data_IF_248564888256
#
_entry.id   IF_248564888256
#
_cell.length_a   1.000
_cell.length_b   1.000
_cell.length_c   1.000
_cell.angle_alpha   90.00
_cell.angle_beta   90.00
_cell.angle_gamma   90.00
#
_symmetry.space_group_name_H-M   'P 1'
#
loop_
_entity.id
_entity.type
_entity.pdbx_description
1 polymer ?
#
# COMPACT_ATOMS: atom_id res chain seq x y z
N UNK A 1 -0.14 -41.13 6.95
CA UNK A 1 1.38 -40.39 6.13
C UNK A 1 1.16 -39.72 4.86
N UNK A 2 0.19 -38.99 4.84
CA UNK A 2 -0.06 -38.12 3.66
C UNK A 2 -0.43 -36.36 4.26
N UNK A 3 0.11 -36.46 5.68
CA UNK A 3 -0.03 -34.98 6.53
C UNK A 3 1.46 -34.24 6.67
N UNK A 4 2.55 -35.12 6.30
CA UNK A 4 3.91 -34.86 6.07
C UNK A 4 4.69 -34.27 5.09
N UNK A 5 3.95 -34.30 4.09
CA UNK A 5 4.24 -33.55 2.39
C UNK A 5 4.13 -32.44 2.32
N UNK A 6 3.33 -31.28 3.00
CA UNK A 6 2.94 -30.37 2.64
C UNK A 6 3.85 -29.78 3.46
N UNK A 7 4.52 -29.85 4.78
CA UNK A 7 5.50 -29.45 5.66
C UNK A 7 6.55 -29.31 4.95
N UNK A 8 7.14 -30.33 3.83
CA UNK A 8 8.30 -30.08 3.78
C UNK A 8 9.06 -28.92 2.59
N UNK A 9 7.62 -27.79 1.92
CA UNK A 9 8.36 -26.89 1.08
C UNK A 9 8.70 -25.73 1.82
N UNK A 10 8.04 -25.54 3.37
CA UNK A 10 8.28 -24.16 3.77
C UNK A 10 10.11 -24.09 4.83
N UNK A 11 11.07 -25.18 4.07
CA UNK A 11 12.40 -25.27 4.45
C UNK A 11 13.54 -24.73 3.23
N UNK A 12 13.12 -24.31 2.22
CA UNK A 12 13.60 -24.23 1.06
C UNK A 12 13.77 -22.83 1.02
N UNK A 13 15.34 -22.27 1.04
CA UNK A 13 15.56 -20.98 0.96
C UNK A 13 15.36 -20.28 -0.24
N UNK A 14 14.39 -18.42 0.31
CA UNK A 14 13.81 -18.13 -0.57
C UNK A 14 15.01 -17.26 -1.60
N UNK A 15 14.40 -17.35 -2.72
CA UNK A 15 15.60 -16.49 -3.96
C UNK A 15 15.53 -14.92 -3.21
N UNK A 16 14.44 -14.54 -2.86
CA UNK A 16 14.57 -13.27 -2.16
C UNK A 16 13.62 -12.94 -0.99
N UNK A 17 14.23 -11.88 -0.38
CA UNK A 17 12.86 -11.25 1.09
C UNK A 17 12.56 -9.93 0.60
N UNK A 18 11.32 -9.64 0.63
CA UNK A 18 10.62 -8.66 0.05
C UNK A 18 9.99 -8.04 1.49
N UNK A 19 10.29 -6.53 1.72
CA UNK A 19 10.43 -6.55 2.88
C UNK A 19 9.23 -4.70 2.69
N UNK A 20 8.13 -5.06 3.94
CA UNK A 20 7.45 -3.85 4.00
C UNK A 20 7.72 -3.03 5.43
N UNK A 21 8.41 -2.02 5.26
CA UNK A 21 9.59 -1.48 6.43
C UNK A 21 8.13 -0.68 7.44
N UNK A 22 8.87 -0.69 8.94
CA UNK A 22 7.28 0.05 9.92
C UNK A 22 7.26 1.35 9.07
N UNK A 23 6.19 1.79 9.56
CA UNK A 23 5.21 3.10 9.51
C UNK A 23 4.74 2.95 8.08
N UNK A 24 3.88 1.88 8.12
CA UNK A 24 2.63 1.43 7.06
C UNK A 24 1.39 1.16 8.19
N UNK A 25 0.33 1.63 7.67
CA UNK A 25 -1.10 0.90 8.50
C UNK A 25 -0.96 -0.43 9.24
N UNK A 26 -0.97 -0.21 10.47
CA UNK A 26 -0.98 -1.58 11.14
C UNK A 26 -2.01 -2.26 11.02
N UNK A 27 -3.72 -1.43 10.42
CA UNK A 27 -4.53 -2.23 10.37
C UNK A 27 -4.87 -3.22 9.61
N UNK A 28 -3.64 -3.04 8.52
CA UNK A 28 -4.16 -3.98 7.10
C UNK A 28 -2.69 -4.27 6.41
N UNK A 29 -2.55 -5.59 5.84
CA UNK A 29 -1.50 -5.47 5.25
C UNK A 29 -1.24 -4.61 3.79
N UNK A 30 0.46 -4.33 3.27
CA UNK A 30 0.20 -3.36 2.45
C UNK A 30 0.14 -4.53 0.78
N UNK A 31 -0.88 -4.43 -0.01
CA UNK A 31 -0.94 -5.20 -1.37
C UNK A 31 0.30 -4.87 -2.41
N UNK A 32 0.98 -4.20 -2.41
CA UNK A 32 2.14 -4.39 -3.32
C UNK A 32 3.08 -5.49 -3.41
N UNK A 33 3.37 -5.87 -2.05
CA UNK A 33 4.13 -7.29 -1.39
C UNK A 33 3.45 -8.31 -1.91
N UNK A 34 1.94 -8.80 -1.53
CA UNK A 34 1.77 -9.94 -2.70
C UNK A 34 1.61 -9.97 -3.75
N UNK A 35 0.97 -8.51 -4.71
CA UNK A 35 1.16 -8.85 -6.10
C UNK A 35 3.08 -9.19 -6.87
N UNK A 36 3.78 -8.74 -6.22
CA UNK A 36 5.17 -8.68 -6.46
C UNK A 36 5.38 -9.94 -6.11
N UNK A 37 5.02 -10.61 -5.10
CA UNK A 37 5.20 -12.42 -4.56
C UNK A 37 4.81 -13.57 -6.01
N UNK A 38 3.33 -12.92 -6.13
CA UNK A 38 2.34 -13.57 -7.28
C UNK A 38 3.56 -13.53 -8.44
N UNK A 39 3.00 -12.50 -8.70
CA UNK A 39 4.16 -11.82 -10.34
C UNK A 39 5.51 -13.19 -10.37
N UNK A 40 6.05 -13.08 -9.26
CA UNK A 40 7.57 -13.29 -9.29
C UNK A 40 7.60 -15.24 -9.23
N UNK A 41 6.79 -15.89 -9.06
CA UNK A 41 6.28 -16.81 -8.68
C UNK A 41 5.67 -17.46 -9.79
N UNK A 42 4.42 -16.78 -10.56
CA UNK A 42 4.63 -17.35 -11.78
C UNK A 42 5.34 -17.15 -13.15
N UNK A 43 6.87 -16.24 -12.40
CA UNK A 43 8.25 -16.45 -13.39
C UNK A 43 8.86 -17.10 -12.80
N UNK A 44 8.40 -18.61 -11.85
CA UNK A 44 9.41 -19.38 -11.29
C UNK A 44 10.35 -18.97 -10.16
N UNK A 45 10.37 -17.98 -9.74
CA UNK A 45 11.34 -17.62 -8.29
C UNK A 45 10.42 -17.68 -7.01
N UNK A 46 11.32 -17.93 -6.05
CA UNK A 46 10.31 -18.00 -4.65
C UNK A 46 11.03 -16.76 -4.12
N UNK A 47 9.74 -15.73 -4.19
CA UNK A 47 9.92 -14.76 -3.28
C UNK A 47 9.23 -15.03 -1.77
N UNK A 48 9.69 -14.40 -0.40
CA UNK A 48 9.28 -14.36 0.77
C UNK A 48 8.44 -12.89 1.08
N UNK A 49 7.41 -12.46 1.70
CA UNK A 49 7.21 -11.78 2.45
C UNK A 49 7.67 -11.24 3.51
N UNK A 50 8.49 -10.22 3.95
CA UNK A 50 8.47 -9.58 5.83
C UNK A 50 7.83 -8.60 6.07
N UNK A 51 6.72 -8.56 6.58
CA UNK A 51 6.19 -7.37 6.99
C UNK A 51 6.49 -7.21 8.40
N UNK A 52 7.74 -6.25 8.20
CA UNK A 52 8.16 -5.65 9.39
C UNK A 52 7.22 -4.99 9.78
N UNK A 53 6.45 -4.02 9.22
CA UNK A 53 5.57 -3.24 9.84
C UNK A 53 5.17 -3.30 10.90
N UNK A 54 4.45 -4.56 10.94
CA UNK A 54 3.26 -5.12 11.89
C UNK A 54 4.05 -6.25 13.13
N UNK A 55 4.79 -6.59 12.91
CA UNK A 55 5.76 -6.94 13.51
C UNK A 55 6.67 -5.82 14.32
N UNK A 56 6.93 -4.59 13.84
CA UNK A 56 7.31 -3.04 14.80
C UNK A 56 6.43 -2.75 15.59
N UNK A 57 4.90 -2.70 14.91
CA UNK A 57 4.09 -2.18 15.54
C UNK A 57 3.81 -3.08 17.07
N UNK A 58 3.99 -4.81 17.03
CA UNK A 58 3.99 -5.65 18.35
C UNK A 58 4.56 -5.33 19.13
N UNK A 59 5.80 -5.18 18.54
CA UNK A 59 7.59 -4.99 19.87
C UNK A 59 7.25 -3.95 20.17
N UNK A 60 6.87 -2.87 19.51
CA UNK A 60 6.51 -1.20 20.12
C UNK A 60 5.78 -0.81 21.38
N UNK A 61 4.35 -2.03 20.42
CA UNK A 61 3.29 -1.56 22.00
C UNK A 61 4.01 -2.40 23.27
N UNK A 62 4.14 -3.45 22.49
CA UNK A 62 4.14 -4.67 23.49
C UNK A 62 3.27 -5.88 23.40
N UNK A 63 3.09 -6.84 24.80
CA UNK A 63 2.27 -7.86 24.49
C UNK A 63 0.85 -7.75 24.87
N UNK A 64 0.54 -6.45 25.44
CA UNK A 64 -1.18 -6.10 25.46
C UNK A 64 -2.04 -4.98 24.93
N UNK A 65 -1.48 -5.14 23.57
CA UNK A 65 -1.94 -4.08 22.46
C UNK A 65 -3.90 -4.56 22.92
N UNK A 66 -4.54 -3.78 22.60
CA UNK A 66 -6.26 -3.90 22.65
C UNK A 66 -6.61 -4.74 21.40
N UNK A 67 -7.81 -4.95 21.46
CA UNK A 67 -8.45 -5.61 20.12
C UNK A 67 -9.47 -5.64 20.23
N UNK A 68 -10.14 -4.52 19.44
CA UNK A 68 -11.64 -4.08 19.38
C UNK A 68 -12.43 -4.87 18.17
N UNK A 69 -13.22 -5.57 19.17
CA UNK A 69 -14.46 -7.28 18.22
C UNK A 69 -15.15 -5.98 17.71
N UNK A 70 -16.16 -6.33 16.29
CA UNK A 70 -16.83 -6.02 15.53
C UNK A 70 -18.07 -5.90 16.50
N UNK A 71 -18.75 -6.95 17.11
CA UNK A 71 -20.33 -6.58 17.64
C UNK A 71 -19.97 -5.21 18.26
N UNK A 72 -18.99 -5.25 19.37
CA UNK A 72 -18.86 -3.85 19.97
C UNK A 72 -19.12 -2.92 19.40
N UNK A 73 -18.51 -2.98 18.00
CA UNK A 73 -18.52 -1.76 17.35
C UNK A 73 -20.20 -1.33 16.48
N UNK A 74 -20.58 -2.55 16.67
CA UNK A 74 -22.16 -2.10 15.71
C UNK A 74 -23.00 -2.03 17.20
N UNK A 75 -22.68 -2.11 18.40
CA UNK A 75 -23.29 -1.84 19.87
C UNK A 75 -23.36 -0.38 19.91
N UNK A 76 -22.07 0.04 19.09
CA UNK A 76 -21.51 1.74 19.43
C UNK A 76 -20.42 2.18 18.68
N UNK A 77 -20.48 2.63 17.40
CA UNK A 77 -19.96 3.15 16.46
C UNK A 77 -18.65 3.30 17.04
N UNK A 78 -19.03 4.48 18.20
CA UNK A 78 -18.38 5.75 18.78
C UNK A 78 -16.78 4.62 19.29
N UNK A 79 -16.52 3.76 19.73
CA UNK A 79 -15.94 2.69 20.11
C UNK A 79 -14.96 2.60 19.10
N UNK A 80 -15.02 2.58 17.73
CA UNK A 80 -13.52 2.56 16.78
C UNK A 80 -12.92 3.95 16.96
N UNK A 81 -13.49 4.91 17.29
CA UNK A 81 -12.15 6.14 18.00
C UNK A 81 -11.50 6.14 18.93
N UNK A 82 -12.52 5.54 20.36
CA UNK A 82 -11.57 5.34 21.43
C UNK A 82 -10.52 4.29 21.06
N UNK A 83 -10.69 3.08 20.63
CA UNK A 83 -10.22 2.16 20.22
C UNK A 83 -8.38 2.84 19.75
N UNK A 84 -8.69 3.90 18.42
CA UNK A 84 -7.96 4.32 17.78
C UNK A 84 -7.09 5.18 18.65
N UNK A 85 -7.54 5.92 19.25
CA UNK A 85 -6.85 7.61 20.11
C UNK A 85 -6.41 6.23 21.13
N UNK A 86 -6.56 5.71 21.87
CA UNK A 86 -5.59 4.61 22.58
C UNK A 86 -4.71 4.30 22.40
N UNK A 87 -4.76 3.49 21.31
CA UNK A 87 -3.02 3.11 20.10
C UNK A 87 -2.58 4.19 20.11
N UNK A 88 -3.05 5.51 19.58
CA UNK A 88 -1.80 6.43 19.42
C UNK A 88 -1.33 7.05 21.22
N UNK A 89 -2.22 7.07 21.98
CA UNK A 89 -1.71 7.37 23.23
C UNK A 89 -0.71 6.34 23.78
N UNK A 90 -0.92 5.36 23.77
CA UNK A 90 0.10 4.24 23.64
C UNK A 90 1.28 4.23 22.19
N UNK A 91 1.04 4.58 21.34
CA UNK A 91 2.42 5.03 20.44
C UNK A 91 2.76 5.80 20.93
N UNK A 92 2.15 6.69 21.36
CA UNK A 92 2.91 8.22 22.14
C UNK A 92 3.13 7.78 23.18
N UNK A 93 3.25 7.29 24.34
CA UNK A 93 3.82 7.06 25.49
C UNK A 93 5.36 5.66 25.13
N UNK A 94 5.21 4.95 24.15
CA UNK A 94 6.15 3.96 23.76
C UNK A 94 7.24 4.79 22.96
N UNK A 95 7.32 5.92 22.12
CA UNK A 95 7.83 6.71 21.85
C UNK A 95 8.71 7.78 22.71
N UNK A 96 8.32 7.99 24.06
CA UNK A 96 8.75 8.62 24.94
C UNK A 96 10.35 8.06 25.63
N UNK A 97 10.95 6.89 24.78
CA UNK A 97 12.01 5.60 25.02
C UNK A 97 12.92 6.17 24.04
N UNK A 98 12.51 7.24 23.01
CA UNK A 98 13.74 7.58 22.05
C UNK A 98 13.37 9.16 21.86
N UNK A 99 14.88 9.45 22.00
CA UNK A 99 15.02 11.22 22.28
C UNK A 99 14.36 11.69 20.50
N UNK A 100 13.50 12.22 20.63
CA UNK A 100 12.70 13.21 19.66
C UNK A 100 11.99 12.55 18.69
N UNK A 101 11.70 11.48 19.18
CA UNK A 101 10.57 10.00 18.24
C UNK A 101 8.88 10.78 18.78
N UNK A 102 8.66 10.56 17.73
CA UNK A 102 7.11 10.28 17.72
C UNK A 102 6.49 9.30 16.66
N UNK A 103 5.70 8.14 17.16
CA UNK A 103 5.48 7.11 16.22
C UNK A 103 4.03 7.64 16.62
N UNK A 104 2.93 7.87 15.23
CA UNK A 104 1.35 7.30 14.84
C UNK A 104 1.34 6.01 14.38
N UNK A 105 0.07 5.87 14.17
CA UNK A 105 -0.66 4.57 13.34
C UNK A 105 -0.44 4.70 11.77
N UNK A 106 0.00 5.98 11.14
CA UNK A 106 0.02 6.72 9.97
C UNK A 106 1.46 7.28 9.73
N UNK A 107 2.14 8.15 10.91
CA UNK A 107 3.26 8.77 11.28
C UNK A 107 4.26 8.74 11.72
N UNK A 108 5.00 9.30 11.42
CA UNK A 108 6.54 9.15 12.19
C UNK A 108 6.86 10.99 12.32
N UNK A 109 7.66 10.98 13.21
CA UNK A 109 8.66 12.21 13.64
C UNK A 109 9.40 11.99 14.12
N UNK A 110 11.09 12.28 14.00
CA UNK A 110 12.39 11.96 14.14
C UNK A 110 13.07 12.87 14.20
N UNK A 111 14.02 13.31 14.80
CA UNK A 111 15.16 14.49 15.24
C UNK A 111 15.84 14.53 14.11
N UNK A 112 15.74 13.89 12.98
CA UNK A 112 16.80 13.89 11.58
C UNK A 112 15.55 13.71 10.28
N UNK A 113 15.42 14.33 9.79
CA UNK A 113 14.60 14.88 8.59
C UNK A 113 14.75 14.09 7.35
N UNK A 114 13.47 13.22 7.40
CA UNK A 114 13.65 12.57 6.08
C UNK A 114 13.56 12.62 4.66
N UNK A 115 13.45 14.22 4.78
CA UNK A 115 13.67 14.77 3.35
C UNK A 115 14.72 15.01 2.72
N UNK A 116 15.97 14.91 3.70
CA UNK A 116 17.43 14.90 2.68
C UNK A 116 17.84 13.52 3.02
N UNK A 117 18.50 13.38 2.24
CA UNK A 117 19.21 12.09 2.41
C UNK A 117 20.31 12.04 3.01
N UNK A 118 21.57 13.44 3.14
CA UNK A 118 22.27 13.29 4.37
C UNK A 118 21.25 13.47 5.92
N UNK A 119 20.38 13.63 6.01
CA UNK A 119 19.80 13.61 7.35
C UNK A 119 18.96 12.83 7.74
N UNK A 120 18.81 11.83 6.45
CA UNK A 120 18.53 10.23 7.02
C UNK A 120 19.65 9.43 6.95
N UNK A 121 20.78 9.28 6.25
CA UNK A 121 21.85 8.86 7.15
C UNK A 121 22.99 8.92 8.18
N UNK A 122 22.21 10.23 8.93
CA UNK A 122 22.41 10.24 10.84
C UNK A 122 21.41 9.95 11.16
N UNK A 123 20.28 10.08 10.66
CA UNK A 123 19.60 8.98 11.26
C UNK A 123 19.03 7.54 11.38
N UNK A 124 20.36 6.79 10.53
CA UNK A 124 19.99 5.22 10.19
C UNK A 124 21.18 4.83 11.55
N UNK A 125 22.18 6.27 11.68
CA UNK A 125 23.28 5.44 13.33
C UNK A 125 22.91 6.23 14.44
N UNK A 126 21.77 6.95 14.52
CA UNK A 126 21.24 7.46 16.06
C UNK A 126 20.76 6.46 16.74
N UNK A 127 21.21 5.75 17.55
CA UNK A 127 21.05 4.57 18.31
C UNK A 127 19.92 5.27 19.65
N UNK A 128 19.62 6.80 19.70
CA UNK A 128 19.21 7.05 21.11
C UNK A 128 17.86 7.53 20.54
N UNK A 129 17.59 7.94 18.91
CA UNK A 129 16.71 8.59 18.56
C UNK A 129 15.58 7.41 17.21
N UNK A 130 16.50 6.63 17.27
CA UNK A 130 16.19 5.80 16.01
C UNK A 130 15.93 3.99 16.46
N UNK A 131 14.36 3.47 16.77
CA UNK A 131 13.65 2.49 17.79
C UNK A 131 14.37 1.46 15.99
N UNK A 132 14.93 1.50 14.82
CA UNK A 132 14.63 0.58 14.04
C UNK A 132 15.57 0.14 14.04
N UNK A 133 16.79 0.48 14.84
CA UNK A 133 18.03 -0.35 14.35
C UNK A 133 18.15 -1.58 15.55
N UNK A 134 17.88 -1.21 16.19
CA UNK A 134 17.75 -2.38 17.42
C UNK A 134 16.49 -3.10 17.06
N UNK A 135 15.37 -2.66 16.59
CA UNK A 135 14.09 -3.58 15.91
C UNK A 135 14.95 -4.76 15.07
N UNK A 136 15.55 -4.17 13.60
CA UNK A 136 15.87 -4.53 12.70
C UNK A 136 16.94 -6.15 12.84
N UNK A 137 17.94 -5.19 13.71
CA UNK A 137 19.19 -5.72 13.92
C UNK A 137 18.21 -7.36 15.25
N UNK A 138 17.56 -7.24 15.72
CA UNK A 138 16.37 -8.48 16.08
C UNK A 138 15.92 -9.27 15.60
N UNK A 139 14.96 -8.71 14.68
CA UNK A 139 14.51 -9.11 13.58
C UNK A 139 15.04 -9.79 12.89
N UNK A 140 16.18 -9.61 12.18
CA UNK A 140 17.02 -10.47 11.78
C UNK A 140 17.73 -11.57 12.53
N UNK A 141 18.43 -11.63 12.90
CA UNK A 141 19.13 -12.16 14.20
C UNK A 141 18.32 -13.47 14.90
N UNK A 142 17.30 -13.23 15.02
CA UNK A 142 16.53 -14.24 15.22
C UNK A 142 14.88 -14.78 14.67
N UNK A 143 14.71 -14.19 13.92
CA UNK A 143 14.09 -14.86 13.00
C UNK A 143 14.01 -15.14 11.79
N UNK A 144 15.49 -14.17 11.12
CA UNK A 144 15.54 -14.52 9.84
C UNK A 144 17.11 -15.35 9.42
N UNK A 145 17.53 -15.24 10.56
CA UNK A 145 19.25 -15.55 10.41
C UNK A 145 20.00 -16.43 9.41
N UNK A 146 19.04 -17.65 9.04
CA UNK A 146 19.16 -18.87 8.45
C UNK A 146 18.66 -18.40 6.81
N UNK A 147 18.28 -17.61 6.69
CA UNK A 147 17.58 -17.16 5.09
C UNK A 147 18.79 -16.95 4.38
N UNK A 148 19.71 -16.15 4.37
CA UNK A 148 20.81 -15.27 3.90
C UNK A 148 19.72 -15.29 2.12
N UNK A 149 19.32 -14.55 1.81
CA UNK A 149 19.00 -14.27 0.61
C UNK A 149 19.90 -13.53 -0.32
N UNK A 150 19.81 -13.91 -1.36
CA UNK A 150 20.74 -13.14 -2.90
C UNK A 150 20.24 -12.02 -2.65
N UNK A 151 18.81 -11.71 -3.18
CA UNK A 151 18.18 -10.83 -3.23
C UNK A 151 17.26 -9.95 -2.31
N UNK A 152 17.45 -8.89 -1.96
CA UNK A 152 16.54 -8.12 -0.76
C UNK A 152 15.87 -6.98 -1.30
N UNK A 153 14.17 -7.06 -1.49
CA UNK A 153 13.38 -6.05 -1.77
C UNK A 153 12.72 -5.46 -0.91
N UNK A 154 13.47 -4.10 -0.80
CA UNK A 154 12.34 -3.12 -0.10
C UNK A 154 11.68 -1.84 -0.42
N UNK A 155 10.18 -2.30 0.20
CA UNK A 155 8.86 -1.32 -0.40
C UNK A 155 8.80 0.08 0.50
N UNK A 156 9.47 1.05 -0.34
CA UNK A 156 9.13 2.50 0.72
C UNK A 156 8.13 3.24 -0.20
N UNK A 157 6.86 2.62 0.31
CA UNK A 157 5.32 3.33 -0.22
C UNK A 157 5.16 4.50 0.25
N UNK A 158 5.01 4.89 1.74
CA UNK A 158 5.30 5.86 2.03
C UNK A 158 6.09 6.87 2.71
N UNK A 159 6.37 8.50 3.11
CA UNK A 159 7.39 8.85 2.60
C UNK A 159 8.10 8.78 4.51
N UNK A 160 7.26 8.32 5.48
CA UNK A 160 7.35 7.92 6.68
C UNK A 160 8.13 6.49 6.98
N UNK A 161 8.22 5.72 5.83
CA UNK A 161 9.45 4.66 5.76
C UNK A 161 10.81 4.82 5.27
N UNK A 162 11.10 6.13 4.58
CA UNK A 162 12.38 6.30 4.01
C UNK A 162 13.61 6.19 5.25
N UNK A 163 13.57 6.70 6.30
CA UNK A 163 14.37 6.14 7.20
C UNK A 163 14.19 4.88 7.74
N UNK A 164 13.32 4.01 8.10
CA UNK A 164 13.14 2.41 8.87
C UNK A 164 13.81 1.89 7.62
N UNK A 165 13.42 2.54 6.47
CA UNK A 165 13.69 1.25 4.71
C UNK A 165 15.49 1.88 4.94
N UNK A 166 16.37 2.93 5.13
CA UNK A 166 17.68 3.00 4.68
C UNK A 166 17.92 1.96 6.14
N UNK A 167 17.14 2.20 7.16
CA UNK A 167 17.59 1.61 8.27
C UNK A 167 17.73 0.16 8.28
N UNK A 168 16.79 -0.29 8.21
CA UNK A 168 16.87 -2.03 7.06
C UNK A 168 17.81 -2.19 6.09
N UNK A 169 18.36 -1.32 5.22
CA UNK A 169 19.56 -1.93 4.09
C UNK A 169 20.90 -1.42 4.86
N UNK A 170 20.58 -0.70 5.82
CA UNK A 170 22.14 -0.75 6.74
C UNK A 170 22.21 -1.91 7.59
N UNK A 171 21.39 -2.42 8.49
CA UNK A 171 21.17 -3.78 8.84
C UNK A 171 21.30 -5.08 8.14
N UNK A 172 20.88 -4.84 7.06
CA UNK A 172 21.14 -5.89 5.90
C UNK A 172 22.40 -5.98 5.23
N UNK A 173 23.11 -5.12 4.60
CA UNK A 173 24.76 -4.54 4.62
C UNK A 173 25.62 -5.38 5.64
N UNK A 174 25.29 -5.08 6.62
CA UNK A 174 26.31 -5.42 7.95
C UNK A 174 25.97 -6.99 8.39
N UNK A 175 24.88 -7.76 8.00
CA UNK A 175 24.91 -9.05 8.39
C UNK A 175 24.59 -9.98 6.82
N UNK A 176 24.08 -9.26 5.39
CA UNK A 176 24.28 -9.93 4.54
C UNK A 176 24.71 -9.46 3.74
N UNK A 177 25.97 -9.15 3.85
CA UNK A 177 27.27 -8.23 2.62
C UNK A 177 27.36 -8.86 1.53
N UNK A 178 26.78 -9.65 1.09
CA UNK A 178 26.32 -10.33 -0.35
C UNK A 178 25.06 -9.93 -1.04
N UNK A 179 24.30 -9.34 -0.26
CA UNK A 179 23.09 -9.54 -1.00
C UNK A 179 22.69 -7.93 -1.41
N UNK A 180 22.00 -8.69 -2.76
CA UNK A 180 21.86 -7.52 -3.72
C UNK A 180 20.54 -6.52 -2.88
N UNK A 181 20.69 -5.44 -2.82
CA UNK A 181 19.12 -4.40 -2.04
C UNK A 181 18.86 -3.56 -3.41
N UNK A 182 17.41 -4.25 -3.48
CA UNK A 182 16.52 -3.65 -4.32
C UNK A 182 15.61 -2.71 -3.70
N UNK A 183 15.83 -1.14 -3.75
CA UNK A 183 14.83 0.11 -3.19
C UNK A 183 13.55 -0.06 -4.08
N UNK A 184 12.42 0.04 -3.50
CA UNK A 184 11.03 0.50 -4.76
C UNK A 184 9.79 1.11 -4.14
N UNK A 185 9.03 1.16 -5.07
CA UNK A 185 7.70 1.54 -4.02
C UNK A 185 7.47 3.11 -4.97
N UNK A 186 6.44 3.58 -4.11
CA UNK A 186 6.09 5.50 -4.84
C UNK A 186 6.79 6.11 -4.35
N UNK A 187 7.38 6.15 -3.12
CA UNK A 187 8.36 7.30 -2.54
C UNK A 187 9.96 7.45 -3.30
N UNK A 188 10.34 6.19 -3.46
CA UNK A 188 11.85 5.96 -4.52
C UNK A 188 11.38 6.74 -5.60
N UNK A 189 9.85 5.88 -6.21
CA UNK A 189 9.67 6.77 -7.83
C UNK A 189 9.49 7.82 -8.12
N UNK A 190 9.14 8.92 -6.57
CA UNK A 190 9.23 10.30 -6.49
C UNK A 190 9.98 10.90 -6.32
N UNK A 191 11.28 10.56 -5.81
CA UNK A 191 12.16 10.71 -5.17
C UNK A 191 13.57 10.56 -5.75
N UNK A 192 13.20 9.60 -6.59
CA UNK A 192 15.14 9.12 -7.24
C UNK A 192 15.87 10.00 -8.04
N UNK A 193 15.63 11.06 -8.53
CA UNK A 193 16.31 12.18 -9.22
C UNK A 193 16.88 13.34 -8.38
N UNK A 194 16.25 13.66 -7.17
CA UNK A 194 16.80 13.91 -5.70
C UNK A 194 17.78 13.05 -5.14
N UNK A 195 18.36 11.70 -5.03
CA UNK A 195 19.05 11.14 -4.14
C UNK A 195 20.28 10.15 -5.02
N UNK A 196 19.77 10.05 -6.58
CA UNK A 196 20.42 9.20 -6.87
C UNK A 196 22.04 9.51 -7.34
N UNK A 197 22.23 10.83 -7.35
CA UNK A 197 23.44 11.57 -7.78
C UNK A 197 24.29 11.53 -6.19
N UNK A 198 23.70 10.83 -5.37
CA UNK A 198 24.23 11.23 -3.78
C UNK A 198 25.53 10.07 -3.88
N UNK A 199 26.73 10.39 -3.45
CA UNK A 199 27.84 9.25 -3.40
C UNK A 199 27.78 8.15 -2.69
N UNK A 200 26.82 8.34 -1.42
CA UNK A 200 26.52 7.01 -0.73
C UNK A 200 25.20 6.59 -0.91
N UNK A 201 24.60 6.67 -1.70
CA UNK A 201 23.46 6.17 -1.77
C UNK A 201 23.99 4.79 -2.34
N UNK A 202 24.77 4.00 -3.29
CA UNK A 202 25.49 3.08 -3.57
C UNK A 202 25.49 1.88 -2.61
N UNK A 203 26.17 2.35 -1.07
CA UNK A 203 26.44 1.69 -0.17
C UNK A 203 25.06 1.09 0.89
N UNK A 204 23.53 1.82 0.39
CA UNK A 204 22.81 1.08 1.17
C UNK A 204 21.65 0.54 -0.03
N UNK A 205 21.94 0.98 -1.34
CA UNK A 205 21.16 0.10 -2.09
C UNK A 205 21.94 -0.62 -3.46
N UNK A 206 21.77 -1.03 -4.09
CA UNK A 206 22.36 -1.66 -5.65
C UNK A 206 21.37 -1.20 -6.79
N UNK A 207 20.30 -1.24 -6.41
CA UNK A 207 19.48 -1.00 -7.74
C UNK A 207 17.72 -0.01 -7.02
N UNK A 208 17.73 0.92 -8.06
CA UNK A 208 16.16 1.55 -7.77
C UNK A 208 15.60 0.94 -8.71
N UNK A 209 14.03 0.16 -8.05
CA UNK A 209 13.10 0.15 -9.22
C UNK A 209 11.96 0.95 -9.11
N UNK A 210 11.43 1.51 -10.02
CA UNK A 210 10.83 2.69 -10.50
C UNK A 210 9.47 2.40 -10.87
N UNK A 211 8.03 2.91 -10.66
CA UNK A 211 6.93 2.60 -10.76
C UNK A 211 6.20 1.35 -10.44
N UNK A 212 5.41 0.75 -11.76
CA UNK A 212 5.76 -0.49 -11.53
C UNK A 212 6.73 -1.80 -11.84
N UNK A 213 6.65 -2.33 -9.79
CA UNK A 213 8.50 -2.94 -9.67
C UNK A 213 7.94 -4.26 -10.25
N UNK A 214 6.90 -5.12 -10.97
CA UNK A 214 6.91 -6.49 -11.46
C UNK A 214 8.28 -6.28 -12.24
N UNK A 215 7.76 -5.68 -13.63
CA UNK A 215 9.22 -5.67 -14.39
C UNK A 215 10.40 -5.74 -14.36
N UNK A 216 10.85 -4.32 -13.75
CA UNK A 216 12.07 -4.07 -12.92
C UNK A 216 12.93 -4.89 -12.32
N UNK A 217 11.70 -5.46 -10.80
CA UNK A 217 12.23 -6.54 -9.63
C UNK A 217 12.10 -7.94 -10.69
N UNK A 218 11.62 -8.19 -12.11
CA UNK A 218 11.55 -9.93 -12.33
C UNK A 218 13.29 -9.25 -13.18
N UNK A 219 13.55 -8.52 -13.74
CA UNK A 219 15.09 -8.01 -14.36
C UNK A 219 16.36 -8.61 -13.39
N UNK A 220 15.58 -7.53 -12.34
CA UNK A 220 16.92 -7.64 -10.78
C UNK A 220 17.34 -9.41 -10.59
N UNK A 221 16.17 -10.51 -10.75
CA UNK A 221 16.15 -11.51 -10.42
C UNK A 221 16.69 -12.57 -11.66
N UNK A 222 16.30 -12.13 -12.91
CA UNK A 222 17.28 -12.80 -14.14
C UNK A 222 18.35 -12.77 -13.84
N UNK A 223 18.84 -11.13 -13.73
CA UNK A 223 20.59 -10.66 -13.99
C UNK A 223 21.19 -11.46 -13.01
N UNK A 224 20.87 -11.20 -11.82
CA UNK A 224 21.81 -11.83 -10.35
C UNK A 224 21.42 -13.39 -10.36
N UNK A 225 20.04 -14.21 -10.58
CA UNK A 225 20.09 -15.51 -10.33
C UNK A 225 20.61 -16.68 -11.47
N UNK A 226 20.10 -15.48 -13.09
CA UNK A 226 20.28 -16.56 -13.86
C UNK A 226 21.65 -16.27 -14.63
N UNK A 227 22.20 -15.03 -14.58
CA UNK A 227 23.33 -14.09 -15.38
C UNK A 227 22.86 -13.60 -16.61
N UNK A 228 21.15 -13.30 -16.89
CA UNK A 228 21.09 -12.53 -18.18
C UNK A 228 21.12 -11.27 -17.97
N UNK A 229 21.96 -11.36 -19.15
CA UNK A 229 21.93 -9.19 -19.45
C UNK A 229 20.95 -8.94 -20.07
N UNK A 230 19.93 -8.57 -19.26
CA UNK A 230 19.07 -7.93 -20.09
C UNK A 230 18.56 -6.36 -19.66
N UNK A 231 18.18 -6.40 -21.07
CA UNK A 231 18.43 -4.41 -20.73
C UNK A 231 17.22 -3.93 -19.66
N UNK A 232 17.89 -2.97 -18.66
CA UNK A 232 17.17 -2.78 -17.59
C UNK A 232 16.29 -1.87 -17.71
N UNK A 233 15.14 -2.26 -17.48
CA UNK A 233 13.68 -1.07 -18.11
C UNK A 233 13.27 -0.57 -16.42
N UNK A 234 13.02 0.55 -16.63
CA UNK A 234 12.82 1.35 -15.34
C UNK A 234 13.07 1.01 -13.63
N UNK A 235 14.71 0.88 -13.85
CA UNK A 235 15.75 0.60 -13.01
C UNK A 235 16.95 1.45 -13.10
N UNK A 236 17.39 1.51 -12.19
CA UNK A 236 18.93 2.45 -12.27
C UNK A 236 19.61 1.33 -10.97
N UNK A 237 20.44 1.50 -12.26
CA UNK A 237 21.71 0.29 -11.35
C UNK A 237 22.98 1.13 -10.69
N UNK A 238 22.71 1.06 -9.33
CA UNK A 238 23.80 1.75 -8.88
C UNK A 238 25.58 1.86 -8.38
N UNK A 239 25.38 0.84 -9.15
CA UNK A 239 26.73 0.00 -8.66
C UNK A 239 27.89 0.35 -10.10
N UNK A 240 26.53 0.54 -11.27
CA UNK A 240 27.76 1.00 -13.09
C UNK A 240 26.98 2.60 -13.16
N UNK A 241 26.23 3.04 -12.70
CA UNK A 241 25.47 4.40 -12.60
C UNK A 241 24.86 4.54 -13.96
N UNK A 242 24.32 3.17 -14.26
CA UNK A 242 23.24 2.73 -15.30
C UNK A 242 21.91 3.31 -15.00
N UNK A 243 21.60 4.03 -15.72
CA UNK A 243 19.99 4.58 -15.56
C UNK A 243 19.58 4.12 -16.57
N UNK A 244 18.35 3.68 -16.48
CA UNK A 244 16.86 3.73 -17.81
C UNK A 244 15.61 3.54 -16.70
N UNK A 245 15.18 4.78 -16.88
CA UNK A 245 13.77 5.27 -16.21
C UNK A 245 13.08 5.99 -17.58
N UNK A 246 12.00 5.28 -17.74
CA UNK A 246 10.97 5.48 -18.85
C UNK A 246 9.70 5.02 -18.30
N UNK A 247 9.22 6.12 -17.95
CA UNK A 247 7.38 5.81 -17.54
C UNK A 247 6.91 5.06 -18.04
N UNK A 248 6.77 5.16 -19.42
CA UNK A 248 5.77 4.60 -20.31
C UNK A 248 5.83 3.42 -21.13
N UNK A 249 7.34 2.68 -20.64
CA UNK A 249 8.27 1.20 -20.64
C UNK A 249 7.74 0.18 -19.47
N UNK A 250 7.53 -1.04 -19.68
CA UNK A 250 7.54 -2.11 -18.44
C UNK A 250 6.23 -1.90 -17.80
N UNK A 251 4.96 -1.59 -18.87
CA UNK A 251 3.74 -1.22 -18.14
C UNK A 251 2.55 -2.91 -18.45
N UNK A 252 2.58 -3.15 -17.59
CA UNK A 252 1.95 -4.94 -17.76
C UNK A 252 0.77 -4.40 -18.86
N UNK A 253 -0.35 -5.18 -19.39
CA UNK A 253 -0.98 -5.01 -19.64
C UNK A 253 -2.34 -5.79 -18.40
N UNK A 254 -3.33 -5.16 -19.00
CA UNK A 254 -4.68 -5.33 -17.74
C UNK A 254 -4.82 -6.79 -17.42
N UNK A 255 -4.76 -7.56 -18.69
CA UNK A 255 -5.31 -9.23 -18.01
C UNK A 255 -3.44 -9.96 -17.33
N UNK A 256 -2.64 -8.91 -17.69
CA UNK A 256 -1.35 -9.64 -16.87
C UNK A 256 -1.27 -8.83 -15.45
N UNK A 257 -1.90 -8.05 -14.90
CA UNK A 257 -1.43 -7.83 -13.81
C UNK A 257 -2.23 -8.96 -12.39
N UNK A 258 -0.96 -8.88 -11.61
CA UNK A 258 -1.11 -9.67 -11.00
C UNK A 258 -2.10 -10.29 -9.69
N UNK A 259 -2.97 -11.07 -9.95
CA UNK A 259 -3.58 -11.25 -8.27
C UNK A 259 -2.47 -11.57 -6.92
N UNK A 260 -3.04 -10.81 -5.69
CA UNK A 260 -2.04 -10.80 -4.26
C UNK A 260 -1.94 -12.70 -4.01
N UNK A 261 -0.62 -12.88 -3.65
CA UNK A 261 -0.41 -13.90 -2.90
C UNK A 261 0.15 -13.44 -1.45
N UNK A 262 -1.28 -13.73 -0.59
CA UNK A 262 -1.19 -13.89 1.01
C UNK A 262 -0.73 -14.80 1.62
N UNK A 263 0.05 -15.98 0.76
CA UNK A 263 0.24 -16.94 1.76
C UNK A 263 1.53 -16.50 3.05
N UNK A 264 2.02 -15.54 2.57
CA UNK A 264 3.18 -14.78 4.13
C UNK A 264 2.88 -13.89 4.94
N UNK A 265 1.53 -13.68 4.57
CA UNK A 265 0.72 -12.74 5.54
C UNK A 265 -0.02 -13.50 6.76
N UNK A 266 0.15 -12.90 8.06
CA UNK A 266 -0.99 -13.85 9.44
C UNK A 266 -1.33 -12.29 9.26
N UNK A 267 -3.41 -12.61 8.95
CA UNK A 267 -3.97 -11.56 8.92
C UNK A 267 -4.55 -11.19 10.70
N UNK A 268 -3.99 -12.38 11.24
CA UNK A 268 -4.12 -12.20 13.00
C UNK A 268 -4.22 -11.62 13.35
N UNK A 269 -2.71 -10.97 13.13
CA UNK A 269 -1.58 -10.20 13.68
C UNK A 269 -2.21 -8.67 13.21
N UNK A 270 -2.88 -8.18 12.65
CA UNK A 270 -3.26 -6.64 12.16
C UNK A 270 -4.31 -6.38 13.44
N UNK A 271 -4.16 -5.18 13.19
CA UNK A 271 -5.25 -4.38 14.39
C UNK A 271 -6.30 -3.81 14.09
N UNK A 272 -7.11 -3.69 12.68
CA UNK A 272 -8.18 -3.88 12.68
C UNK A 272 -8.95 -5.17 13.31
N UNK A 273 -10.49 -4.68 13.43
CA UNK A 273 -11.06 -6.23 14.05
C UNK A 273 -11.51 -7.18 13.22
N UNK A 274 -11.73 -6.73 11.92
CA UNK A 274 -11.67 -7.97 11.00
C UNK A 274 -10.65 -8.43 10.03
N UNK A 275 -10.59 -9.17 9.02
CA UNK A 275 -9.47 -9.60 8.16
C UNK A 275 -10.14 -8.68 7.03
N UNK A 276 -9.12 -6.80 7.27
CA UNK A 276 -9.50 -6.31 6.09
C UNK A 276 -8.45 -6.46 4.87
N UNK A 277 -8.75 -6.91 3.86
CA UNK A 277 -7.76 -7.22 2.85
C UNK A 277 -7.72 -6.04 1.75
N UNK A 278 -6.60 -5.94 1.29
CA UNK A 278 -6.54 -5.23 0.38
C UNK A 278 -6.48 -5.60 -1.11
N UNK A 279 -7.28 -4.88 -2.22
CA UNK A 279 -6.95 -5.63 -3.55
C UNK A 279 -6.99 -4.29 -4.38
N UNK A 280 -6.96 -5.20 -5.77
CA UNK A 280 -7.00 -3.69 -6.58
C UNK A 280 -7.78 -4.00 -8.00
N UNK A 281 -9.10 -2.91 -8.15
CA UNK A 281 -9.64 -3.71 -9.45
C UNK A 281 -9.18 -2.75 -11.08
N UNK A 282 -8.25 -1.70 -10.22
CA UNK A 282 -7.75 -0.65 -11.47
C UNK A 282 -6.23 -0.39 -11.07
N UNK A 283 -5.27 -0.06 -12.16
CA UNK A 283 -4.01 0.65 -10.98
C UNK A 283 -3.57 1.85 -12.48
N UNK A 284 -3.34 3.23 -11.95
CA UNK A 284 -3.07 4.62 -12.41
C UNK A 284 -4.53 5.21 -12.26
N UNK A 285 -4.44 6.59 -12.69
CA UNK A 285 -5.01 7.34 -13.19
C UNK A 285 -5.36 8.06 -14.27
N UNK A 286 -6.35 8.02 -14.74
CA UNK A 286 -6.85 9.00 -16.45
C UNK A 286 -6.66 10.22 -16.48
N UNK A 287 -6.52 10.62 -15.24
CA UNK A 287 -6.90 12.19 -14.80
C UNK A 287 -5.85 12.96 -14.57
N UNK A 288 -5.54 14.35 -15.00
CA UNK A 288 -4.56 14.89 -14.65
C UNK A 288 -4.74 16.67 -13.98
N UNK A 289 -5.09 15.84 -12.69
CA UNK A 289 -5.22 16.70 -11.93
C UNK A 289 -3.71 18.00 -11.81
N UNK A 290 -4.32 18.88 -11.63
CA UNK A 290 -3.10 20.17 -11.54
C UNK A 290 -2.38 19.97 -9.81
N UNK A 291 -2.88 19.48 -8.76
CA UNK A 291 -2.35 18.88 -7.48
C UNK A 291 -1.90 17.67 -6.83
N UNK A 292 -1.93 16.67 -8.57
CA UNK A 292 -2.21 15.25 -8.17
C UNK A 292 -0.43 14.95 -8.29
N UNK A 293 0.14 14.28 -7.59
CA UNK A 293 1.52 13.41 -7.58
C UNK A 293 1.35 12.07 -8.46
N UNK A 294 0.35 11.56 -8.17
CA UNK A 294 0.32 10.43 -9.02
C UNK A 294 0.32 10.60 -10.70
N UNK A 295 -0.05 11.13 -11.50
CA UNK A 295 0.89 10.71 -12.89
C UNK A 295 2.60 10.41 -12.59
N UNK A 296 2.78 11.11 -11.58
CA UNK A 296 4.68 10.24 -11.68
C UNK A 296 5.07 9.76 -11.01
N UNK A 297 4.17 8.36 -9.79
CA UNK A 297 4.10 7.51 -9.40
C UNK A 297 3.47 6.61 -9.86
N UNK A 298 2.74 6.51 -11.21
CA UNK A 298 2.27 5.65 -11.87
C UNK A 298 1.91 5.35 -13.03
N UNK A 299 2.20 4.71 -13.57
CA UNK A 299 2.15 4.37 -15.46
C UNK A 299 0.57 4.98 -15.43
N UNK A 300 0.30 3.99 -16.73
CA UNK A 300 -1.06 3.86 -17.90
C UNK A 300 -1.98 3.37 -16.75
N UNK A 301 -3.28 4.01 -16.90
CA UNK A 301 -4.47 3.55 -16.77
C UNK A 301 -5.14 1.95 -16.77
N UNK A 302 -4.95 1.24 -15.88
CA UNK A 302 -5.59 0.03 -16.93
C UNK A 302 -6.85 -0.65 -15.23
N UNK A 303 -7.87 -0.99 -15.94
CA UNK A 303 -8.89 -1.60 -15.44
C UNK A 303 -8.56 -3.70 -15.51
N UNK A 304 -9.05 -4.32 -14.46
CA UNK A 304 -9.11 -5.80 -14.59
C UNK A 304 -10.28 -6.31 -15.17
N UNK A 305 -10.51 -7.33 -15.13
CA UNK A 305 -11.41 -8.25 -15.42
C UNK A 305 -12.45 -8.82 -14.31
N UNK A 306 -13.20 -8.35 -14.67
CA UNK A 306 -14.68 -8.54 -12.84
C UNK A 306 -14.64 -9.43 -12.67
N UNK A 307 -14.80 -10.83 -13.48
CA UNK A 307 -14.65 -12.28 -13.18
C UNK A 307 -13.57 -12.78 -12.48
N UNK A 308 -11.68 -12.16 -13.45
CA UNK A 308 -10.54 -12.18 -12.88
C UNK A 308 -10.29 -11.65 -11.31
N UNK A 309 -11.61 -11.00 -11.09
CA UNK A 309 -11.50 -10.43 -9.58
C UNK A 309 -12.48 -11.03 -8.81
N UNK A 310 -13.26 -11.03 -8.95
CA UNK A 310 -14.43 -12.04 -8.02
C UNK A 310 -13.71 -13.90 -7.76
N UNK A 311 -12.97 -14.32 -8.95
CA UNK A 311 -12.26 -15.47 -8.83
C UNK A 311 -11.38 -15.06 -7.37
N UNK A 312 -10.47 -14.20 -7.48
CA UNK A 312 -9.95 -13.77 -6.79
C UNK A 312 -10.39 -13.56 -5.12
N UNK A 313 -11.48 -12.93 -4.89
CA UNK A 313 -12.17 -13.01 -3.53
C UNK A 313 -12.33 -14.33 -3.35
N UNK A 314 -12.70 -15.25 -4.11
CA UNK A 314 -12.84 -16.76 -3.44
C UNK A 314 -11.74 -17.38 -3.20
N UNK A 315 -10.90 -17.11 -3.65
CA UNK A 315 -9.31 -17.81 -3.34
C UNK A 315 -8.90 -17.26 -1.72
N UNK A 316 -9.01 -16.11 -2.13
CA UNK A 316 -8.86 -15.31 -0.18
C UNK A 316 -9.42 -15.39 0.23
N UNK A 317 -10.99 -15.92 -0.04
CA UNK A 317 -11.91 -16.25 1.14
C UNK A 317 -11.54 -18.03 1.98
N UNK A 318 -11.29 -18.59 0.49
CA UNK A 318 -10.73 -20.12 0.68
C UNK A 318 -9.46 -20.34 1.34
N UNK A 319 -8.27 -19.20 0.86
CA UNK A 319 -6.92 -18.74 1.71
C UNK A 319 -7.24 -18.15 3.27
N UNK A 320 -8.25 -18.24 3.69
CA UNK A 320 -8.06 -17.25 5.18
C UNK A 320 -9.08 -18.29 6.11
N UNK A 321 -10.27 -18.90 5.35
CA UNK A 321 -10.71 -19.95 5.78
C UNK A 321 -10.33 -21.11 6.27
N UNK A 322 -9.23 -21.74 5.54
CA UNK A 322 -8.22 -22.54 5.64
C UNK A 322 -7.49 -22.18 7.05
N UNK A 323 -6.64 -21.11 6.89
CA UNK A 323 -5.93 -20.78 7.28
C UNK A 323 -5.73 -20.42 9.09
N UNK A 324 -7.05 -19.59 8.55
CA UNK A 324 -7.69 -18.97 9.92
C UNK A 324 -8.87 -19.13 10.64
N UNK A 325 -9.54 -19.96 9.90
CA UNK A 325 -10.69 -20.58 10.25
C UNK A 325 -12.04 -19.72 10.31
N UNK A 326 -11.73 -18.32 9.55
CA UNK A 326 -12.51 -17.47 8.99
C UNK A 326 -12.44 -17.00 7.65
N UNK A 327 -13.65 -16.67 7.10
CA UNK A 327 -13.35 -15.58 5.46
C UNK A 327 -13.20 -14.56 5.55
N UNK A 328 -12.22 -14.11 5.06
CA UNK A 328 -12.28 -12.64 4.68
C UNK A 328 -13.63 -12.05 4.07
N UNK A 329 -13.98 -10.72 4.85
CA UNK A 329 -15.82 -10.66 4.04
C UNK A 329 -15.22 -9.23 3.84
N UNK A 330 -14.40 -8.60 4.25
CA UNK A 330 -13.84 -6.91 4.29
C UNK A 330 -12.81 -6.90 3.12
N UNK A 331 -13.27 -6.10 2.23
CA UNK A 331 -12.37 -5.37 1.27
C UNK A 331 -11.84 -3.90 0.76
N UNK A 332 -10.74 -4.02 0.67
CA UNK A 332 -10.44 -2.48 0.11
C UNK A 332 -9.87 -1.95 -1.08
N UNK A 333 -10.06 -1.67 -1.64
CA UNK A 333 -9.81 -1.49 -3.13
C UNK A 333 -8.90 -0.22 -3.04
N UNK A 334 -7.36 -0.89 -3.09
CA UNK A 334 -6.28 0.40 -3.25
C UNK A 334 -5.91 0.87 -4.58
N UNK A 335 -6.40 1.59 -5.11
CA UNK A 335 -6.60 2.14 -6.46
C UNK A 335 -6.60 3.97 -6.67
N UNK A 336 -5.98 4.49 -7.87
CA UNK A 336 -6.05 5.79 -7.99
C UNK A 336 -7.73 6.25 -8.16
N UNK A 337 -8.02 5.47 -8.55
CA UNK A 337 -9.57 5.90 -9.03
C UNK A 337 -10.24 4.84 -9.58
N UNK A 338 -11.04 4.26 -9.44
CA UNK A 338 -12.16 2.80 -9.72
C UNK A 338 -12.13 3.29 -11.31
N UNK A 339 -13.26 2.36 -11.73
CA UNK A 339 -14.03 2.62 -13.29
C UNK A 339 -15.29 2.09 -12.89
N UNK A 340 -16.38 2.69 -13.15
CA UNK A 340 -17.76 2.95 -12.85
C UNK A 340 -18.58 1.70 -13.31
N UNK A 341 -17.89 1.14 -14.32
CA UNK A 341 -18.03 0.25 -15.10
C UNK A 341 -17.68 -1.70 -14.66
N UNK A 342 -16.34 -1.40 -14.22
CA UNK A 342 -16.13 -2.47 -13.62
C UNK A 342 -16.58 -2.80 -12.49
N UNK A 343 -16.77 -1.07 -11.50
CA UNK A 343 -17.65 -2.15 -10.29
C UNK A 343 -19.21 -2.15 -10.54
N UNK A 344 -19.53 -1.76 -11.02
CA UNK A 344 -21.05 -2.39 -11.42
C UNK A 344 -20.83 -4.01 -12.56
N UNK A 345 -19.91 -4.18 -13.03
CA UNK A 345 -19.67 -5.99 -13.57
C UNK A 345 -19.09 -7.17 -12.28
N UNK A 346 -18.30 -5.94 -11.58
CA UNK A 346 -17.93 -6.75 -10.47
C UNK A 346 -19.31 -6.99 -9.18
N UNK A 347 -19.92 -6.05 -9.37
CA UNK A 347 -21.17 -6.14 -8.36
C UNK A 347 -21.81 -7.54 -9.22
N UNK A 348 -22.35 -7.35 -9.93
CA UNK A 348 -23.12 -8.18 -10.57
C UNK A 348 -22.22 -9.83 -10.84
N UNK A 349 -20.86 -10.36 -10.75
CA UNK A 349 -20.30 -11.23 -10.60
C UNK A 349 -20.73 -11.59 -9.27
N UNK A 350 -20.39 -10.57 -7.76
CA UNK A 350 -20.74 -10.66 -6.67
C UNK A 350 -22.06 -11.38 -6.37
N UNK A 351 -22.80 -10.65 -6.75
CA UNK A 351 -24.25 -11.25 -6.69
C UNK A 351 -24.95 -12.50 -7.40
N UNK A 352 -24.31 -12.74 -8.11
CA UNK A 352 -24.27 -13.77 -9.45
C UNK A 352 -23.94 -14.85 -8.42
N UNK A 353 -22.61 -14.93 -7.66
CA UNK A 353 -22.13 -15.84 -6.88
C UNK A 353 -21.87 -16.22 -6.01
N UNK A 354 -23.34 -14.90 -4.98
CA UNK A 354 -23.60 -15.15 -3.92
C UNK A 354 -22.40 -15.29 -2.76
N UNK A 355 -20.96 -14.15 -3.06
CA UNK A 355 -20.25 -14.17 -1.96
C UNK A 355 -20.66 -13.20 -1.30
N UNK A 356 -20.74 -13.15 0.04
CA UNK A 356 -20.61 -12.66 0.93
C UNK A 356 -19.45 -11.51 1.40
N UNK A 357 -19.18 -10.09 0.65
CA UNK A 357 -17.87 -9.45 0.43
C UNK A 357 -18.80 -7.80 0.72
N UNK A 358 -17.41 -7.41 1.18
CA UNK A 358 -18.22 -5.77 2.12
C UNK A 358 -16.89 -5.14 1.73
N UNK A 359 -16.92 -4.24 0.82
CA UNK A 359 -15.92 -3.22 -0.13
C UNK A 359 -16.46 -2.20 0.32
N UNK A 360 -14.66 -1.41 0.50
CA UNK A 360 -14.52 0.30 0.24
C UNK A 360 -13.67 0.42 -1.14
N UNK A 361 -13.80 1.82 -1.75
CA UNK A 361 -12.49 2.09 -3.10
C UNK A 361 -12.33 3.88 -2.87
N UNK A 362 -11.86 4.03 -4.01
CA UNK A 362 -11.79 5.38 -4.24
C UNK A 362 -12.25 5.48 -5.64
N UNK A 363 -13.17 7.00 -5.73
CA UNK A 363 -13.93 7.18 -7.26
C UNK A 363 -13.67 8.72 -7.17
N UNK A 364 -13.67 9.05 -8.87
CA UNK A 364 -14.32 10.55 -8.78
C UNK A 364 -15.55 10.31 -8.78
N UNK A 365 -16.62 11.63 -8.39
CA UNK A 365 -17.75 12.40 -9.02
C UNK A 365 -17.35 12.10 -10.07
N UNK A 366 -18.11 11.00 -11.43
CA UNK A 366 -18.65 11.13 -12.44
C UNK A 366 -19.61 10.58 -12.91
N UNK A 367 -20.88 11.22 -14.20
CA UNK A 367 -21.81 11.09 -14.03
C UNK A 367 -22.00 9.93 -14.27
N UNK A 368 -21.71 8.54 -14.44
CA UNK A 368 -22.02 6.79 -14.41
C UNK A 368 -22.95 7.17 -13.09
N UNK A 369 -22.50 7.59 -12.14
CA UNK A 369 -22.63 6.98 -10.23
C UNK A 369 -24.04 8.01 -9.82
N UNK A 370 -24.66 9.38 -11.10
CA UNK A 370 -25.79 9.55 -10.92
C UNK A 370 -26.95 9.18 -10.77
N UNK A 371 -27.25 7.78 -10.96
CA UNK A 371 -27.97 7.01 -10.99
C UNK A 371 -28.33 6.04 -9.94
N UNK A 372 -30.05 6.28 -9.29
CA UNK A 372 -30.27 5.32 -7.71
C UNK A 372 -29.91 4.58 -8.45
N UNK A 373 -30.10 3.51 -9.58
CA UNK A 373 -30.48 2.20 -9.86
C UNK A 373 -28.25 1.21 -9.70
N UNK A 374 -27.72 2.59 -9.96
CA UNK A 374 -26.25 2.17 -10.20
C UNK A 374 -25.71 1.87 -8.38
N UNK A 375 -25.79 2.97 -7.42
CA UNK A 375 -25.85 2.58 -5.87
C UNK A 375 -26.54 1.88 -5.62
N UNK A 376 -27.77 1.17 -5.85
CA UNK A 376 -28.47 0.36 -5.48
C UNK A 376 -27.36 -0.97 -5.55
N UNK A 377 -27.09 -1.28 -7.15
CA UNK A 377 -26.60 -1.95 -7.70
C UNK A 377 -25.07 -2.40 -7.19
N UNK A 378 -24.11 -1.38 -6.97
CA UNK A 378 -22.94 -1.34 -5.90
C UNK A 378 -23.18 -1.65 -4.85
N UNK A 379 -24.12 -1.29 -3.52
CA UNK A 379 -24.68 -1.73 -2.86
C UNK A 379 -25.13 -3.27 -2.53
N UNK A 380 -25.70 -3.73 -3.21
CA UNK A 380 -26.19 -4.89 -3.32
C UNK A 380 -24.57 -6.05 -4.08
N UNK A 381 -24.14 -5.63 -4.84
CA UNK A 381 -22.80 -5.97 -4.78
C UNK A 381 -21.44 -5.97 -3.71
N UNK A 382 -21.77 -5.63 -2.47
CA UNK A 382 -21.10 -5.04 -0.99
C UNK A 382 -20.31 -3.89 -1.13
N UNK A 383 -21.23 -2.97 -1.76
CA UNK A 383 -19.80 -1.58 -1.68
C UNK A 383 -20.54 -1.11 -0.54
N UNK A 384 -20.04 -0.60 0.25
CA UNK A 384 -20.49 -0.05 1.94
C UNK A 384 -20.23 1.59 1.93
N UNK A 385 -18.48 2.35 1.08
CA UNK A 385 -18.13 2.81 1.49
C UNK A 385 -16.97 3.46 0.07
N UNK A 386 -16.90 4.30 0.14
CA UNK A 386 -16.47 5.56 -1.78
C UNK A 386 -16.06 6.90 -0.43
N UNK A 387 -14.88 6.82 -1.27
CA UNK A 387 -14.12 7.73 -0.89
C UNK A 387 -13.87 8.80 -2.12
N UNK A 388 -14.42 9.62 -2.14
CA UNK A 388 -14.69 10.79 -3.48
C UNK A 388 -13.81 11.82 -3.29
N UNK A 389 -13.17 11.71 -4.29
CA UNK A 389 -12.43 13.21 -4.69
C UNK A 389 -13.09 14.37 -5.09
N UNK A 390 -14.05 14.89 -3.97
CA UNK A 390 -14.84 16.16 -4.21
C UNK A 390 -13.87 17.31 -4.58
N UNK A 391 -13.12 17.41 -3.80
CA UNK A 391 -11.81 18.74 -3.50
C UNK A 391 -12.72 20.10 -2.92
N UNK A 392 -13.29 20.49 -4.19
CA UNK A 392 -14.16 21.60 -3.82
C UNK A 392 -15.70 21.57 -4.38
N UNK A 393 -16.33 22.35 -4.04
CA UNK A 393 -17.92 22.96 -4.70
C UNK A 393 -17.66 24.01 -5.99
N UNK A 394 -16.60 24.84 -5.75
CA UNK A 394 -16.76 25.73 -6.84
C UNK A 394 -15.98 25.50 -8.15
N UNK A 395 -16.82 25.73 -8.85
CA UNK A 395 -16.46 25.19 -10.77
C UNK A 395 -15.32 25.90 -11.15
N UNK A 396 -15.32 27.29 -11.04
CA UNK A 396 -13.71 27.83 -11.56
C UNK A 396 -12.33 27.18 -11.08
N UNK A 397 -12.82 26.91 -9.12
CA UNK A 397 -11.07 26.19 -8.77
C UNK A 397 -11.35 25.22 -9.45
N UNK A 398 -12.43 23.89 -9.46
CA UNK A 398 -12.65 22.51 -9.90
C UNK A 398 -11.77 22.46 -12.04
N UNK A 399 -12.34 23.83 -12.36
CA UNK A 399 -11.58 24.55 -13.56
C UNK A 399 -10.04 24.49 -13.66
N UNK A 400 -9.27 25.30 -12.73
CA UNK A 400 -7.91 25.67 -12.34
C UNK A 400 -7.27 24.16 -11.99
N UNK A 401 -7.96 23.71 -11.11
CA UNK A 401 -6.99 22.01 -10.45
C UNK A 401 -7.06 20.96 -11.59
N UNK A 402 -7.75 21.27 -13.06
CA UNK A 402 -8.09 20.20 -14.19
C UNK A 402 -8.66 19.42 -13.90
N UNK A 403 -9.53 18.94 -12.81
CA UNK A 403 -9.74 18.39 -12.03
C UNK A 403 -11.22 17.96 -13.34
N UNK A 404 -12.36 18.85 -14.07
CA UNK A 404 -13.25 18.77 -14.83
C UNK A 404 -14.54 18.04 -13.64
N UNK A 405 -14.46 18.14 -12.73
CA UNK A 405 -15.81 17.42 -12.18
C UNK A 405 -17.25 18.50 -12.98
N UNK A 406 -18.15 17.75 -13.14
CA UNK A 406 -19.32 18.41 -13.00
C UNK A 406 -19.91 18.95 -11.91
N UNK A 407 -20.25 19.95 -11.38
CA UNK A 407 -21.13 19.71 -9.89
C UNK A 407 -22.50 19.70 -10.09
N UNK A 408 -22.74 19.57 -11.44
CA UNK A 408 -24.31 19.00 -11.36
C UNK A 408 -25.24 17.90 -10.87
N UNK A 409 -24.11 17.06 -11.13
CA UNK A 409 -24.07 15.77 -10.25
C UNK A 409 -23.31 15.17 -9.38
N UNK A 410 -22.98 15.94 -8.53
CA UNK A 410 -22.28 15.88 -7.50
C UNK A 410 -23.50 15.25 -6.16
N UNK A 411 -24.42 16.39 -5.80
CA UNK A 411 -25.24 16.55 -4.77
C UNK A 411 -26.14 14.68 -5.18
N UNK A 412 -26.75 14.47 -6.31
CA UNK A 412 -27.41 13.75 -6.57
C UNK A 412 -26.43 12.37 -6.10
N UNK A 413 -25.15 12.16 -6.83
CA UNK A 413 -23.77 11.15 -6.37
C UNK A 413 -24.20 10.74 -5.12
N UNK A 414 -23.70 11.89 -3.88
CA UNK A 414 -23.84 11.77 -2.93
C UNK A 414 -24.85 11.15 -2.38
N UNK A 415 -26.11 11.68 -2.37
CA UNK A 415 -27.66 11.53 -1.97
C UNK A 415 -27.91 10.48 -2.14
N UNK A 416 -27.82 9.66 -3.45
CA UNK A 416 -28.41 7.95 -3.98
C UNK A 416 -27.52 7.44 -3.31
N UNK A 417 -25.95 7.81 -3.50
CA UNK A 417 -25.06 6.25 -2.29
C UNK A 417 -25.88 6.43 -1.29
N UNK A 418 -25.87 7.40 -0.68
CA UNK A 418 -26.39 7.58 1.75
C UNK A 418 -27.84 6.49 1.36
N UNK A 419 -28.39 6.74 0.47
CA UNK A 419 -29.69 6.31 0.35
C UNK A 419 -29.77 4.53 -0.06
N UNK A 420 -29.07 4.59 -0.60
CA UNK A 420 -28.37 3.14 -0.98
C UNK A 420 -27.78 2.53 0.27
N UNK A 421 -27.40 3.50 1.23
CA UNK A 421 -26.64 2.72 2.41
C UNK A 421 -25.29 3.04 2.38
N UNK A 422 -24.42 3.59 1.20
CA UNK A 422 -23.13 3.91 0.84
C UNK A 422 -22.65 5.04 1.94
N UNK A 423 -21.57 4.69 2.85
CA UNK A 423 -20.95 5.70 3.10
C UNK A 423 -19.98 6.72 2.59
N UNK A 424 -20.41 7.94 2.27
CA UNK A 424 -19.89 9.24 1.43
C UNK A 424 -18.46 9.25 2.68
N UNK A 425 -16.96 9.15 1.78
CA UNK A 425 -16.02 9.83 2.87
C UNK A 425 -15.47 11.40 1.00
N UNK A 426 -15.49 12.12 1.64
CA UNK A 426 -15.33 13.27 0.31
C UNK A 426 -13.79 13.85 1.48
N UNK A 427 -13.19 14.20 -0.10
CA UNK A 427 -11.77 14.81 0.42
C UNK A 427 -12.15 15.80 -0.11
N UNK A 428 -11.42 17.65 0.80
CA UNK A 428 -11.40 18.19 0.68
C UNK A 428 -10.16 19.05 0.37
N UNK A 429 -9.80 19.89 -0.43
CA UNK A 429 -8.85 20.44 -0.87
C UNK A 429 -9.39 22.61 -0.44
N UNK A 430 -8.56 23.23 0.46
CA UNK A 430 -8.88 23.79 0.46
C UNK A 430 -7.46 25.09 0.72
N UNK A 431 -7.18 25.90 -0.14
CA UNK A 431 -6.41 27.12 -0.44
C UNK A 431 -6.09 26.95 -1.55
N UNK A 432 -6.46 26.18 -2.38
CA UNK A 432 -5.54 26.59 -3.74
C UNK A 432 -5.32 27.27 -4.74
N UNK A 433 -4.11 27.81 -5.19
CA UNK A 433 -4.05 29.07 -5.71
C UNK A 433 -5.46 29.37 -6.47
N UNK A 434 -5.86 30.87 -6.37
CA UNK A 434 -6.87 31.43 -7.07
C UNK A 434 -8.44 31.61 -5.97
N UNK A 435 -8.71 30.82 -5.04
CA UNK A 435 -9.65 30.51 -4.22
C UNK A 435 -9.64 31.15 -3.36
N UNK A 436 -10.65 32.01 -3.18
CA UNK A 436 -11.11 33.25 -2.13
C UNK A 436 -11.92 33.20 -0.73
N UNK A 437 -12.06 33.79 0.36
CA UNK A 437 -12.75 33.55 1.10
C UNK A 437 -14.01 33.40 1.16
N UNK A 438 -14.70 34.22 0.02
CA UNK A 438 -15.68 33.64 -0.22
C UNK A 438 -16.20 32.12 -0.79
N UNK A 439 -15.44 31.49 -1.40
CA UNK A 439 -15.20 30.67 -2.25
C UNK A 439 -15.31 29.25 -1.30
N UNK A 440 -13.99 29.86 -0.06
CA UNK A 440 -14.23 29.08 1.15
C UNK A 440 -15.28 28.89 2.30
N UNK A 441 -16.14 29.98 2.24
CA UNK A 441 -17.18 30.24 2.99
C UNK A 441 -18.23 29.37 2.46
N UNK A 442 -18.63 29.64 0.84
CA UNK A 442 -19.46 28.81 0.20
C UNK A 442 -19.59 27.06 0.36
N UNK A 443 -18.17 26.52 -0.01
CA UNK A 443 -17.53 25.37 0.79
C UNK A 443 -17.77 24.64 1.72
N UNK A 444 -17.84 25.73 2.87
CA UNK A 444 -18.07 24.83 4.43
C UNK A 444 -19.32 24.91 4.61
N UNK A 445 -20.52 26.45 3.96
CA UNK A 445 -21.98 25.79 3.84
C UNK A 445 -22.18 24.83 3.32
N UNK A 446 -21.44 24.10 2.45
CA UNK A 446 -21.81 23.17 1.49
C UNK A 446 -21.93 21.47 2.29
N UNK A 447 -20.64 21.80 3.16
CA UNK A 447 -20.27 20.58 3.77
C UNK A 447 -21.23 20.57 5.63
#
# INVERSE_FOLDING_TARGET
MLLNLFRTEKNMISDSLIFNPPISSPLHPQLNLPLLKAFLGEKGYKARIVDSNIDFFHEFLGEDIPRLDIETCYENPLSILDYYNDLEDRLATASKRYAGLNVGLRSLSMRHSRISLDEVLLAITDIEGNPFISFFDRLIKTKLQDEKPKIVGIAITFQDQIIPGFTLANIIRNTWSDAIIVMGGQIITRCWETIVDHPELPLYADYLALWDGEIPFLQVHEREMKGVDAELTNLIDLRNGKRNANRLDAVLPSPQLPKGDFSDIDFSKYLFPEFLVPMQTTRGCYAKCAFCAIPFGSNKYRVRDAKMVADEIEEIQEHTLREFGHKATLFKFMEDTSSPSMLLSLSEEIVKRGLDVKWETFARLEKAFASKEVMDQLFAGGCRKIHWGLETNDPYILGDMNKKTDISYTDPILRYAGEAGILNFCFVLVGFPGETDEMRTKLREYI
#
